data_IF_209234952290
#
_entry.id   IF_209234952290
#
_cell.length_a   1.000
_cell.length_b   1.000
_cell.length_c   1.000
_cell.angle_alpha   90.00
_cell.angle_beta   90.00
_cell.angle_gamma   90.00
#
_symmetry.space_group_name_H-M   'P 1'
#
loop_
_entity.id
_entity.type
_entity.pdbx_description
1 polymer ?
#
# COMPACT_ATOMS: atom_id res chain seq x y z
N UNK A 1 -17.38 4.54 -1.82
CA UNK A 1 -16.79 5.73 -2.04
C UNK A 1 -15.23 4.82 -2.57
N UNK A 2 -14.91 5.88 -3.45
CA UNK A 2 -13.50 5.53 -3.82
C UNK A 2 -12.25 5.58 -2.74
N UNK A 3 -11.35 5.06 -3.13
CA UNK A 3 -10.21 5.13 -2.16
C UNK A 3 -9.67 6.43 -2.15
N UNK A 4 -9.38 6.46 -3.13
CA UNK A 4 -8.76 8.60 -3.93
C UNK A 4 -9.57 8.95 -2.93
N UNK A 5 -11.09 9.02 -3.13
CA UNK A 5 -12.16 10.40 -2.27
C UNK A 5 -11.82 9.93 -0.52
N UNK A 6 -11.79 8.93 -0.08
CA UNK A 6 -11.25 8.56 1.40
C UNK A 6 -9.99 9.18 1.62
N UNK A 7 -9.40 8.61 1.18
CA UNK A 7 -7.80 9.14 1.50
C UNK A 7 -7.84 10.85 1.52
N UNK A 8 -8.42 11.72 0.33
CA UNK A 8 -8.77 13.27 0.20
C UNK A 8 -9.37 13.63 1.07
N UNK A 9 -10.47 12.82 2.04
CA UNK A 9 -11.31 13.00 3.14
C UNK A 9 -10.76 12.93 4.22
N UNK A 10 -9.95 11.71 4.22
CA UNK A 10 -8.92 12.04 5.42
C UNK A 10 -8.02 13.01 5.85
N UNK A 11 -7.44 13.24 4.43
CA UNK A 11 -6.26 14.13 4.83
C UNK A 11 -7.36 15.35 5.02
N UNK A 12 -8.10 15.79 4.67
CA UNK A 12 -8.83 17.24 5.40
C UNK A 12 -9.28 17.37 6.53
N UNK A 13 -9.56 16.05 7.14
CA UNK A 13 -9.98 16.23 8.21
C UNK A 13 -8.40 16.19 9.50
N UNK A 14 -7.51 15.60 9.14
CA UNK A 14 -5.86 16.07 9.26
C UNK A 14 -5.35 17.12 9.18
N UNK A 15 -5.87 18.20 8.42
CA UNK A 15 -4.81 18.98 7.87
C UNK A 15 -5.72 20.11 9.23
N UNK A 16 -7.12 19.77 9.28
CA UNK A 16 -7.82 20.44 10.02
C UNK A 16 -7.41 20.69 11.87
N UNK A 17 -6.98 19.53 12.08
CA UNK A 17 -6.53 19.16 13.20
C UNK A 17 -5.14 19.62 14.10
N UNK A 18 -4.24 19.11 12.76
CA UNK A 18 -2.81 19.46 12.83
C UNK A 18 -1.93 20.38 11.84
N UNK A 19 -2.09 21.11 12.40
CA UNK A 19 -1.39 22.62 12.46
C UNK A 19 0.42 22.22 11.67
N UNK A 20 0.91 21.27 11.71
CA UNK A 20 2.68 20.82 11.45
C UNK A 20 2.54 19.71 10.20
N UNK A 21 1.23 19.53 9.44
CA UNK A 21 1.23 18.67 8.27
C UNK A 21 0.80 19.77 7.38
N UNK A 22 1.65 19.66 5.93
CA UNK A 22 1.74 20.33 5.10
C UNK A 22 1.62 19.17 3.77
N UNK A 23 0.72 19.58 2.63
CA UNK A 23 0.26 18.73 1.71
C UNK A 23 0.73 19.97 0.51
N UNK A 24 1.72 18.89 -0.39
CA UNK A 24 2.54 19.22 -1.83
C UNK A 24 1.91 19.17 -2.84
N UNK A 25 1.18 19.77 -3.50
CA UNK A 25 0.85 19.24 -5.06
C UNK A 25 -0.44 19.78 -5.00
N UNK A 26 -1.21 20.16 -6.29
CA UNK A 26 -2.36 20.47 -6.60
C UNK A 26 -3.65 19.53 -6.70
N UNK A 27 -4.48 19.11 -6.08
CA UNK A 27 -5.53 18.33 -5.78
C UNK A 27 -6.93 19.20 -5.12
N UNK A 28 -7.68 19.94 -6.51
CA UNK A 28 -9.25 20.61 -6.47
C UNK A 28 -10.03 20.27 -5.37
N UNK A 29 -9.97 18.64 -5.29
CA UNK A 29 -10.75 18.04 -4.57
C UNK A 29 -10.59 17.91 -2.94
N UNK A 30 -9.30 18.53 -2.80
CA UNK A 30 -9.08 18.78 -1.17
C UNK A 30 -9.02 20.49 -0.68
N UNK A 31 -9.67 21.10 -1.61
CA UNK A 31 -9.02 22.72 -1.32
C UNK A 31 -10.39 22.62 -1.21
N UNK A 32 -11.79 21.73 -1.80
CA UNK A 32 -13.15 21.60 -1.83
C UNK A 32 -13.31 21.37 -0.36
N UNK A 33 -12.79 20.19 -0.24
CA UNK A 33 -13.26 19.71 1.24
C UNK A 33 -12.88 20.69 2.29
N UNK A 34 -11.69 21.77 2.26
CA UNK A 34 -11.42 22.35 3.48
C UNK A 34 -12.19 23.94 3.56
N UNK A 35 -12.72 23.78 2.46
CA UNK A 35 -14.10 24.99 2.12
C UNK A 35 -13.44 26.77 2.15
N UNK A 36 -11.89 26.60 2.13
CA UNK A 36 -10.74 27.88 1.75
C UNK A 36 -10.15 27.80 0.85
N UNK A 37 -10.21 28.62 0.33
CA UNK A 37 -9.00 29.04 -1.03
C UNK A 37 -8.01 29.41 -0.58
N UNK A 38 -6.61 28.72 -0.43
CA UNK A 38 -5.18 29.39 -0.42
C UNK A 38 -5.23 28.90 1.10
N UNK A 39 -5.32 27.79 1.77
CA UNK A 39 -4.59 27.05 3.03
C UNK A 39 -3.33 27.46 3.04
N UNK A 40 -2.25 27.71 3.51
CA UNK A 40 -1.11 27.54 3.92
C UNK A 40 -0.35 26.49 4.25
N UNK A 41 -1.16 25.64 4.41
CA UNK A 41 -0.70 24.33 4.31
C UNK A 41 -0.97 23.15 3.21
N UNK A 42 -1.52 23.77 1.94
CA UNK A 42 -1.77 23.47 0.96
C UNK A 42 -0.69 23.94 -0.51
N UNK A 43 0.32 23.56 -0.19
CA UNK A 43 1.26 24.42 -1.24
C UNK A 43 1.51 23.75 -2.77
N UNK A 44 1.01 24.43 -3.81
CA UNK A 44 0.70 24.59 -5.00
C UNK A 44 2.74 24.74 -5.32
N UNK A 45 2.83 22.89 -5.76
CA UNK A 45 4.16 22.53 -6.42
C UNK A 45 4.06 22.02 -7.28
N UNK A 46 4.21 22.91 -8.87
CA UNK A 46 3.76 22.63 -9.97
C UNK A 46 4.78 21.26 -10.78
N UNK A 47 5.81 20.97 -10.42
CA UNK A 47 6.84 20.05 -10.64
C UNK A 47 7.19 19.21 -10.03
N UNK A 48 7.17 17.90 -10.60
CA UNK A 48 7.07 16.57 -10.08
C UNK A 48 8.55 16.24 -9.02
N UNK A 49 9.65 16.63 -9.85
CA UNK A 49 11.25 16.33 -8.77
C UNK A 49 11.28 17.61 -7.85
N UNK A 50 11.21 18.81 -8.26
CA UNK A 50 11.06 19.87 -7.21
C UNK A 50 10.02 19.48 -6.04
N UNK A 51 8.74 18.73 -5.94
CA UNK A 51 7.90 18.35 -4.94
C UNK A 51 8.58 17.64 -3.43
N UNK A 52 9.05 16.59 -4.11
CA UNK A 52 10.35 15.62 -3.23
C UNK A 52 11.05 15.91 -2.37
N UNK A 53 12.01 16.77 -3.30
CA UNK A 53 12.90 17.78 -2.46
C UNK A 53 12.20 18.89 -1.52
N UNK A 54 11.45 19.68 -1.78
CA UNK A 54 10.51 20.48 -1.49
C UNK A 54 10.21 19.74 -0.13
N UNK A 55 9.76 18.84 -0.30
CA UNK A 55 8.39 17.89 0.86
C UNK A 55 10.20 17.31 1.44
N UNK A 56 10.94 16.64 1.63
CA UNK A 56 12.31 16.48 2.72
C UNK A 56 12.86 17.90 2.74
N UNK A 57 12.84 19.04 2.56
CA UNK A 57 13.25 19.76 3.07
C UNK A 57 12.31 20.43 4.25
N UNK A 58 10.71 20.38 3.90
CA UNK A 58 9.95 20.32 5.10
C UNK A 58 10.04 19.43 6.03
N UNK A 59 10.38 18.46 5.68
CA UNK A 59 10.37 17.21 6.79
C UNK A 59 11.78 16.98 7.72
N UNK A 60 12.80 17.57 7.35
CA UNK A 60 13.72 18.10 7.65
C UNK A 60 13.54 18.97 8.78
N UNK A 61 12.98 20.50 8.17
CA UNK A 61 12.32 21.27 8.99
C UNK A 61 11.11 21.17 10.33
N UNK A 62 10.77 20.00 10.35
CA UNK A 62 9.83 19.23 11.57
C UNK A 62 8.44 19.31 10.89
N UNK A 63 8.13 19.14 9.89
CA UNK A 63 7.11 19.56 9.22
C UNK A 63 6.50 18.19 8.98
N UNK A 64 5.28 17.42 8.87
CA UNK A 64 4.84 16.46 8.82
C UNK A 64 4.56 16.88 7.19
N UNK A 65 4.83 15.78 6.08
CA UNK A 65 4.83 16.27 4.68
C UNK A 65 3.72 14.79 3.96
N UNK A 66 3.08 15.34 3.42
CA UNK A 66 2.17 14.42 2.12
C UNK A 66 2.63 15.30 0.73
N UNK A 67 2.94 14.26 0.04
CA UNK A 67 3.16 14.48 -1.57
C UNK A 67 2.07 13.66 -2.11
N UNK A 68 1.35 15.08 -2.61
CA UNK A 68 0.00 14.12 -3.93
C UNK A 68 1.12 13.90 -5.44
N UNK A 69 0.45 12.79 -5.57
CA UNK A 69 1.10 11.98 -7.12
C UNK A 69 -0.35 11.38 -7.79
N UNK A 70 -0.44 12.40 -8.88
CA UNK A 70 -1.21 11.29 -9.52
C UNK A 70 -0.87 11.40 -11.00
N UNK A 71 0.49 11.44 -11.44
CA UNK A 71 0.73 11.57 -12.65
C UNK A 71 2.61 11.02 -12.90
N UNK A 72 3.21 10.30 -13.44
CA UNK A 72 4.25 9.90 -13.60
C UNK A 72 5.48 10.93 -13.12
N UNK A 73 5.45 11.95 -13.08
CA UNK A 73 6.13 13.41 -12.63
C UNK A 73 7.08 12.99 -11.17
N UNK A 74 6.83 12.17 -10.43
CA UNK A 74 7.70 12.26 -9.81
C UNK A 74 9.15 11.08 -10.38
N UNK A 75 10.27 12.00 -10.77
CA UNK A 75 11.07 11.29 -11.56
C UNK A 75 11.96 10.45 -10.47
N UNK A 76 11.69 10.79 -9.07
CA UNK A 76 13.07 11.02 -8.19
C UNK A 76 11.92 10.23 -7.06
N UNK A 77 12.91 9.23 -6.43
CA UNK A 77 12.16 8.64 -5.14
C UNK A 77 12.74 9.36 -3.61
N UNK A 78 11.77 9.20 -2.66
CA UNK A 78 11.91 10.17 -1.68
C UNK A 78 13.67 10.25 -1.04
N UNK A 79 14.05 11.35 -0.93
CA UNK A 79 15.62 11.41 -0.62
C UNK A 79 15.59 10.57 0.76
N UNK A 80 16.82 9.90 0.94
CA UNK A 80 17.08 9.05 1.88
C UNK A 80 17.18 9.91 3.55
N UNK A 81 15.88 8.74 3.87
CA UNK A 81 16.12 9.15 5.92
C UNK A 81 14.92 10.54 6.14
N UNK A 82 14.08 11.22 4.63
CA UNK A 82 13.19 12.15 5.20
C UNK A 82 12.15 11.35 5.37
N UNK A 83 11.61 11.67 6.08
CA UNK A 83 9.79 10.72 6.91
C UNK A 83 8.83 11.56 6.15
N UNK A 84 8.28 11.44 5.15
CA UNK A 84 7.38 11.38 3.70
C UNK A 84 6.68 10.47 3.54
N UNK A 85 4.87 11.26 3.37
CA UNK A 85 3.99 10.31 2.85
C UNK A 85 3.66 10.22 1.58
N UNK A 86 3.99 9.63 0.85
CA UNK A 86 3.66 9.63 -1.12
C UNK A 86 2.29 9.05 -0.80
N UNK A 87 1.26 9.94 -0.95
CA UNK A 87 -0.31 9.64 -1.64
C UNK A 87 -0.55 9.32 -2.86
N UNK A 88 -0.38 8.10 -3.78
CA UNK A 88 -0.35 8.26 -5.45
C UNK A 88 -1.16 7.20 -5.85
N UNK A 89 -1.74 6.92 -7.01
CA UNK A 89 -2.51 6.30 -7.72
C UNK A 89 -1.61 5.67 -8.69
N UNK A 90 -0.71 6.05 -9.04
CA UNK A 90 0.52 5.62 -10.15
C UNK A 90 1.58 4.26 -9.30
N UNK A 91 1.46 3.33 -9.97
CA UNK A 91 2.00 2.29 -9.79
C UNK A 91 3.99 2.68 -9.99
N UNK A 92 3.96 3.78 -11.21
CA UNK A 92 5.41 3.79 -11.51
C UNK A 92 6.12 4.57 -10.21
N UNK A 93 5.32 5.53 -9.43
CA UNK A 93 6.08 6.05 -8.50
C UNK A 93 6.04 5.50 -7.15
N UNK A 94 4.92 4.36 -7.12
CA UNK A 94 5.29 3.39 -5.89
C UNK A 94 6.40 2.53 -6.15
N UNK A 95 6.70 2.09 -7.43
CA UNK A 95 7.63 1.20 -7.49
C UNK A 95 9.07 1.95 -7.22
N UNK A 96 8.76 3.01 -7.64
CA UNK A 96 10.27 3.90 -7.57
C UNK A 96 10.49 4.27 -6.35
N UNK A 97 9.27 4.72 -5.66
CA UNK A 97 9.78 4.84 -3.82
C UNK A 97 10.23 3.49 -2.97
N UNK A 98 9.44 2.53 -3.31
CA UNK A 98 9.97 1.02 -2.85
C UNK A 98 11.17 1.07 -3.03
N UNK A 99 11.93 1.36 -4.45
CA UNK A 99 12.80 0.58 -4.85
C UNK A 99 13.93 1.80 -4.27
N UNK A 100 13.55 2.65 -3.59
CA UNK A 100 14.29 3.80 -2.53
C UNK A 100 13.96 3.17 -1.28
N UNK A 101 13.89 2.30 -0.87
CA UNK A 101 13.80 1.81 0.30
C UNK A 101 12.29 2.15 1.48
N UNK A 102 11.45 2.91 0.62
CA UNK A 102 10.12 3.49 1.29
C UNK A 102 9.44 2.19 1.74
N UNK A 103 8.81 2.49 2.71
CA UNK A 103 7.59 1.37 3.24
C UNK A 103 6.19 1.67 2.16
N UNK A 104 5.61 0.46 1.76
CA UNK A 104 4.52 0.60 0.65
C UNK A 104 3.16 0.16 1.45
N UNK A 105 2.20 1.00 1.42
CA UNK A 105 0.93 0.53 2.21
C UNK A 105 -0.04 0.88 1.05
N UNK A 106 -0.60 -0.12 1.02
CA UNK A 106 -2.34 -0.47 0.31
C UNK A 106 -3.55 -0.98 0.92
N UNK A 107 -4.46 0.29 1.33
CA UNK A 107 -5.35 0.46 1.72
C UNK A 107 -6.13 -0.77 0.59
N UNK A 108 -6.98 -1.47 1.55
CA UNK A 108 -8.16 -2.57 0.85
C UNK A 108 -9.27 -2.00 0.83
N UNK A 109 -9.65 -1.14 1.77
CA UNK A 109 -11.22 -0.38 2.17
C UNK A 109 -10.79 0.77 2.00
N UNK A 110 -11.80 1.28 2.17
CA UNK A 110 -12.05 2.90 2.06
C UNK A 110 -11.91 3.08 3.53
N UNK A 111 -12.54 2.39 4.51
CA UNK A 111 -12.59 2.22 6.12
C UNK A 111 -10.81 2.26 6.72
N UNK A 112 -10.18 1.43 6.15
CA UNK A 112 -8.62 0.82 6.20
C UNK A 112 -7.83 2.59 5.90
N UNK A 113 -8.47 3.19 4.97
CA UNK A 113 -7.24 4.81 4.67
C UNK A 113 -7.57 5.31 5.41
N UNK A 114 -7.87 5.92 6.90
CA UNK A 114 -7.88 6.84 7.93
C UNK A 114 -6.79 6.39 8.48
N UNK A 115 -6.74 4.97 9.23
CA UNK A 115 -5.85 4.33 9.92
C UNK A 115 -4.51 4.58 9.61
N UNK A 116 -4.86 3.66 8.32
CA UNK A 116 -2.94 3.71 7.28
C UNK A 116 -2.44 5.31 7.12
N UNK A 117 -3.17 5.86 6.53
CA UNK A 117 -2.93 7.33 6.31
C UNK A 117 -2.10 7.96 7.89
N UNK A 118 -3.17 7.70 8.87
CA UNK A 118 -2.33 8.70 10.29
C UNK A 118 -1.06 7.66 10.96
N UNK A 119 -0.87 6.36 10.72
CA UNK A 119 0.29 5.46 11.30
C UNK A 119 1.12 5.77 9.67
N UNK A 120 1.02 6.27 8.85
CA UNK A 120 1.99 6.43 7.37
C UNK A 120 2.76 7.46 8.05
N UNK A 121 1.71 8.78 8.51
CA UNK A 121 2.13 10.42 9.47
C UNK A 121 3.17 10.05 10.35
N UNK A 122 2.85 9.00 11.29
CA UNK A 122 3.33 9.25 12.37
C UNK A 122 4.98 7.97 11.97
N UNK A 123 5.29 7.55 10.61
CA UNK A 123 6.25 7.05 10.65
C UNK A 123 7.78 7.61 10.52
N UNK A 124 8.97 6.35 10.61
CA UNK A 124 10.17 7.30 10.97
C UNK A 124 10.97 7.43 9.70
N UNK A 125 10.06 6.95 8.74
CA UNK A 125 10.84 7.31 7.37
C UNK A 125 9.93 6.83 5.77
N UNK A 126 10.41 6.94 4.98
CA UNK A 126 9.21 7.46 3.66
C UNK A 126 8.39 6.21 4.07
N UNK A 127 6.89 6.68 3.26
CA UNK A 127 5.73 5.29 3.11
C UNK A 127 5.07 6.15 2.29
N UNK A 128 4.86 5.21 1.10
CA UNK A 128 3.92 5.12 -0.12
C UNK A 128 2.57 4.77 0.24
N UNK A 129 1.41 5.68 0.32
CA UNK A 129 0.03 5.07 0.96
C UNK A 129 -0.41 5.03 -1.15
N UNK A 130 -0.38 4.15 -1.54
CA UNK A 130 -1.00 3.35 -2.59
C UNK A 130 -2.16 3.72 -2.82
N UNK A 131 -3.11 4.28 -3.49
CA UNK A 131 -4.76 4.72 -3.93
C UNK A 131 -4.86 3.52 -4.53
N UNK A 132 -5.45 2.27 -4.71
CA UNK A 132 -5.80 1.58 -6.37
C UNK A 132 -7.28 1.30 -6.83
N UNK A 133 -7.41 2.77 -7.10
CA UNK A 133 -8.56 2.73 -7.97
C UNK A 133 -9.44 1.22 -8.79
N UNK A 134 -9.61 0.62 -8.05
CA UNK A 134 -10.63 -0.71 -8.23
C UNK A 134 -11.80 -0.79 -7.82
N UNK A 135 -12.70 -0.94 -9.03
CA UNK A 135 -14.24 -1.75 -8.59
C UNK A 135 -14.17 -3.46 -7.99
N UNK A 136 -14.74 -3.14 -7.28
CA UNK A 136 -14.42 -4.23 -6.23
C UNK A 136 -13.72 -4.21 -5.27
N UNK A 137 -13.55 -3.12 -4.44
CA UNK A 137 -12.94 -2.82 -3.05
C UNK A 137 -13.68 -4.25 -2.42
N UNK A 138 -13.20 -5.18 -1.19
CA UNK A 138 -14.32 -5.82 -0.27
C UNK A 138 -14.82 -5.26 -0.13
N UNK A 139 -16.50 -5.83 -0.17
CA UNK A 139 -18.18 -5.16 -0.16
C UNK A 139 -17.77 -5.51 1.33
N UNK A 140 -18.36 -4.72 2.53
CA UNK A 140 -18.45 -4.88 3.45
C UNK A 140 -19.02 -6.31 4.40
N UNK A 141 -19.56 -6.96 3.58
CA UNK A 141 -20.20 -8.28 3.99
C UNK A 141 -18.87 -9.28 4.61
N UNK A 142 -17.76 -9.38 4.14
CA UNK A 142 -16.39 -9.85 5.18
C UNK A 142 -16.14 -8.93 5.77
N UNK A 143 -16.12 -9.93 7.48
CA UNK A 143 -16.11 -9.37 8.47
C UNK A 143 -14.61 -9.02 8.64
N UNK A 144 -14.46 -7.29 8.26
CA UNK A 144 -13.02 -6.66 8.37
C UNK A 144 -12.94 -7.22 9.85
N UNK A 145 -11.04 -7.21 10.05
CA UNK A 145 -11.15 -7.84 11.21
C UNK A 145 -11.03 -5.98 12.34
N UNK A 146 -10.00 -5.88 13.00
CA UNK A 146 -9.82 -4.40 13.52
C UNK A 146 -9.10 -3.75 12.56
N UNK A 147 -9.39 -2.20 13.05
CA UNK A 147 -8.18 -1.50 11.97
C UNK A 147 -7.00 -1.89 11.60
N UNK A 148 -6.54 -1.42 10.31
CA UNK A 148 -5.35 -2.11 10.21
C UNK A 148 -3.89 -1.12 10.51
N UNK A 149 -3.08 -1.84 10.97
CA UNK A 149 -2.00 -1.29 11.57
C UNK A 149 -0.90 -1.19 10.47
N UNK A 150 0.15 0.01 10.95
CA UNK A 150 0.83 0.04 9.24
C UNK A 150 2.16 -1.14 9.89
N UNK A 151 2.72 -2.09 9.32
CA UNK A 151 3.60 -3.37 9.55
C UNK A 151 2.55 -4.50 10.31
N UNK A 152 1.70 -4.49 10.67
CA UNK A 152 1.33 -5.52 11.33
C UNK A 152 -0.18 -5.75 10.10
N UNK A 153 0.41 -7.58 9.83
CA UNK A 153 -0.57 -7.80 9.06
C UNK A 153 -2.33 -7.98 10.01
N UNK A 154 -3.58 -8.65 9.06
CA UNK A 154 -4.72 -8.27 9.35
C UNK A 154 -5.45 -10.19 8.70
N UNK A 155 -5.88 -10.98 9.58
CA UNK A 155 -6.42 -12.06 9.30
C UNK A 155 -7.97 -11.17 8.88
N UNK A 156 -7.96 -11.27 7.43
CA UNK A 156 -9.73 -11.21 6.80
C UNK A 156 -10.57 -12.46 7.23
N UNK A 157 -9.88 -13.41 6.92
CA UNK A 157 -10.65 -14.48 7.34
C UNK A 157 -10.05 -15.88 7.83
N UNK A 158 -10.44 -16.79 8.95
CA UNK A 158 -9.75 -18.12 9.26
C UNK A 158 -10.29 -18.93 8.78
N UNK A 159 -9.16 -20.10 8.48
CA UNK A 159 -9.69 -21.63 7.91
C UNK A 159 -8.41 -22.59 7.85
N UNK A 160 -8.75 -23.36 7.65
CA UNK A 160 -7.74 -24.55 7.75
C UNK A 160 -6.99 -25.11 6.58
N UNK A 161 -6.99 -24.75 6.51
CA UNK A 161 -6.94 -25.60 4.58
C UNK A 161 -5.89 -24.68 3.70
N UNK A 162 -4.70 -23.92 4.71
CA UNK A 162 -3.83 -23.30 4.13
C UNK A 162 -3.58 -21.18 4.03
N UNK A 163 -2.86 -20.95 4.24
CA UNK A 163 -2.95 -19.12 4.40
C UNK A 163 -2.48 -18.73 2.78
N UNK A 164 -3.45 -17.81 2.46
CA UNK A 164 -2.93 -16.76 1.24
C UNK A 164 -2.75 -15.36 2.00
N UNK A 165 -1.92 -14.69 1.67
CA UNK A 165 -1.31 -13.67 2.34
C UNK A 165 -1.08 -12.33 0.89
N UNK A 166 -1.65 -11.08 0.75
CA UNK A 166 -1.38 -10.78 -0.22
C UNK A 166 -1.78 -8.95 0.22
N UNK A 167 -1.46 -7.98 -0.63
CA UNK A 167 -2.03 -6.18 -0.71
C UNK A 167 -2.98 -6.20 -1.58
N UNK A 168 -3.65 -5.56 -1.32
CA UNK A 168 -4.27 -4.24 -2.35
C UNK A 168 -5.36 -5.11 -2.83
N UNK A 169 -5.81 -4.84 -4.39
CA UNK A 169 -6.07 -5.77 -5.38
C UNK A 169 -6.49 -6.97 -5.42
N UNK A 170 -5.00 -7.62 -5.37
CA UNK A 170 -4.51 -8.46 -5.66
C UNK A 170 -5.68 -9.37 -4.81
N UNK A 171 -4.86 -9.08 -3.28
CA UNK A 171 -5.47 -9.96 -2.55
C UNK A 171 -7.62 -9.74 -2.28
N UNK A 172 -8.13 -8.56 -2.92
CA UNK A 172 -9.72 -8.89 -2.80
C UNK A 172 -10.04 -9.61 -4.04
N UNK A 173 -9.22 -9.35 -5.29
CA UNK A 173 -9.71 -10.88 -6.54
C UNK A 173 -9.71 -11.90 -5.88
N UNK A 174 -8.74 -12.30 -5.14
CA UNK A 174 -7.85 -13.88 -4.59
C UNK A 174 -9.36 -14.21 -3.41
N UNK A 175 -9.98 -12.93 -2.56
CA UNK A 175 -10.76 -13.43 -1.70
C UNK A 175 -12.19 -13.63 -1.78
N UNK A 176 -12.43 -12.76 -3.31
CA UNK A 176 -13.51 -13.23 -4.36
C UNK A 176 -13.72 -15.17 -4.69
N UNK A 177 -12.50 -15.25 -5.38
CA UNK A 177 -12.43 -16.51 -5.74
C UNK A 177 -12.07 -18.02 -4.77
N UNK A 178 -11.92 -17.09 -3.36
CA UNK A 178 -11.83 -18.34 -2.57
C UNK A 178 -12.81 -18.45 -1.22
N UNK A 179 -13.81 -17.68 -0.99
CA UNK A 179 -15.13 -17.61 0.12
C UNK A 179 -15.01 -19.51 -0.21
N UNK A 180 -14.63 -19.94 -1.06
CA UNK A 180 -15.37 -21.57 -0.63
C UNK A 180 -13.99 -22.26 0.13
N UNK A 181 -13.01 -22.08 0.20
CA UNK A 181 -12.17 -22.40 -0.14
C UNK A 181 -11.76 -23.37 1.77
N UNK A 182 -11.88 -22.37 2.90
CA UNK A 182 -11.58 -22.48 3.95
C UNK A 182 -10.50 -21.82 4.45
N UNK A 183 -9.66 -20.97 3.82
CA UNK A 183 -8.19 -20.88 3.73
C UNK A 183 -8.29 -19.62 5.00
N UNK A 184 -7.52 -19.23 5.42
CA UNK A 184 -6.71 -18.14 6.04
C UNK A 184 -6.19 -17.16 5.26
N UNK A 185 -7.14 -16.01 4.96
CA UNK A 185 -6.92 -14.92 4.48
C UNK A 185 -6.06 -14.12 4.98
N UNK A 186 -5.08 -12.99 4.62
CA UNK A 186 -4.14 -12.23 5.47
C UNK A 186 -4.08 -11.05 4.53
N UNK A 187 -4.16 -9.86 4.72
CA UNK A 187 -4.32 -8.96 4.58
C UNK A 187 -2.65 -8.24 5.10
N UNK A 188 -1.64 -8.34 4.38
CA UNK A 188 -0.61 -7.52 4.44
C UNK A 188 -0.63 -5.82 4.95
N UNK A 189 -1.43 -5.23 4.08
CA UNK A 189 -1.66 -3.75 3.39
C UNK A 189 -0.29 -2.78 3.63
N UNK A 190 0.66 -3.34 4.57
CA UNK A 190 2.50 -2.65 4.40
C UNK A 190 3.19 -3.86 3.92
N UNK A 191 4.40 -3.29 3.03
CA UNK A 191 5.89 -3.80 2.81
C UNK A 191 6.26 -2.89 3.15
N UNK A 192 7.26 -3.86 3.96
CA UNK A 192 8.68 -3.07 4.70
C UNK A 192 9.37 -3.26 4.44
N UNK A 193 10.35 -2.26 4.14
CA UNK A 193 12.09 -2.33 3.54
C UNK A 193 12.86 -3.92 3.83
N UNK A 194 13.40 -4.12 2.86
CA UNK A 194 13.73 -5.73 2.88
C UNK A 194 12.91 -6.69 2.38
N UNK A 195 11.93 -6.38 2.38
CA UNK A 195 11.03 -7.61 1.64
C UNK A 195 11.36 -7.96 0.50
N UNK A 196 11.45 -9.31 0.33
CA UNK A 196 11.90 -10.11 -0.96
C UNK A 196 11.21 -9.68 -2.44
N UNK A 197 9.86 -9.22 -2.42
CA UNK A 197 8.74 -8.28 -3.34
C UNK A 197 9.83 -7.18 -4.13
N UNK A 198 10.26 -8.21 -4.98
CA UNK A 198 11.00 -6.73 -6.28
C UNK A 198 10.06 -5.82 -6.89
N UNK A 199 10.54 -4.23 -7.43
CA UNK A 199 9.54 -3.57 -7.20
C UNK A 199 9.04 -3.81 -8.89
N UNK A 200 8.99 -4.41 -9.33
CA UNK A 200 8.41 -5.30 -10.69
C UNK A 200 7.37 -6.06 -10.46
N UNK A 201 7.18 -6.63 -8.95
CA UNK A 201 5.76 -7.56 -8.88
C UNK A 201 4.94 -6.28 -7.63
N UNK A 202 5.22 -5.21 -7.56
CA UNK A 202 4.58 -4.96 -6.27
C UNK A 202 2.68 -5.43 -6.50
N UNK A 203 2.21 -5.21 -7.91
CA UNK A 203 0.96 -5.11 -7.64
C UNK A 203 0.17 -6.74 -8.06
N UNK A 204 1.36 -7.66 -8.46
CA UNK A 204 1.02 -8.88 -8.19
C UNK A 204 1.01 -9.90 -7.30
N UNK A 205 2.23 -9.30 -6.46
CA UNK A 205 2.56 -10.27 -5.02
C UNK A 205 1.61 -10.75 -4.55
N UNK A 206 1.54 -11.81 -4.33
CA UNK A 206 0.51 -12.92 -3.28
C UNK A 206 1.15 -14.08 -2.86
N UNK A 207 1.80 -13.93 -1.59
CA UNK A 207 1.97 -15.25 -0.50
C UNK A 207 1.23 -16.36 -0.27
N UNK A 208 1.31 -17.63 -0.85
CA UNK A 208 0.27 -18.60 -0.89
C UNK A 208 1.29 -20.06 -0.11
N UNK A 209 0.92 -20.49 1.12
CA UNK A 209 1.37 -21.44 2.16
C UNK A 209 0.96 -23.17 1.71
N UNK A 210 1.07 -24.23 2.27
CA UNK A 210 0.98 -25.79 2.08
C UNK A 210 -0.56 -25.46 2.59
N UNK A 211 -1.48 -26.05 2.09
CA UNK A 211 -2.18 -26.49 0.87
C UNK A 211 -2.22 -28.43 0.37
N UNK A 212 -3.62 -28.55 0.72
CA UNK A 212 -3.74 -29.81 -0.55
C UNK A 212 -4.45 -29.46 -1.76
N UNK A 213 -5.27 -28.30 -1.46
CA UNK A 213 -6.14 -27.78 -2.48
C UNK A 213 -6.18 -25.93 -2.96
N UNK A 214 -5.86 -25.12 -1.70
CA UNK A 214 -5.44 -23.72 -2.54
C UNK A 214 -4.56 -23.77 -3.98
N UNK A 215 -3.63 -24.49 -3.49
CA UNK A 215 -2.87 -24.46 -4.57
C UNK A 215 -3.04 -24.94 -6.27
N UNK A 216 -4.21 -25.61 -6.49
CA UNK A 216 -4.71 -26.11 -7.43
C UNK A 216 -5.33 -25.07 -8.09
N UNK A 217 -6.39 -24.56 -7.58
CA UNK A 217 -7.06 -23.56 -8.14
C UNK A 217 -6.23 -22.16 -8.16
N UNK A 218 -5.67 -21.85 -7.72
CA UNK A 218 -4.52 -20.17 -7.88
C UNK A 218 -3.35 -20.64 -9.07
N UNK A 219 -2.93 -21.94 -9.34
CA UNK A 219 -1.88 -22.03 -10.33
C UNK A 219 -2.68 -22.02 -11.54
N UNK A 220 -3.89 -21.99 -11.83
CA UNK A 220 -4.00 -21.99 -13.51
C UNK A 220 -3.81 -20.42 -14.38
N UNK A 221 -3.46 -19.87 -13.27
CA UNK A 221 -3.21 -18.03 -13.79
C UNK A 221 -2.17 -17.34 -13.00
N UNK A 222 -1.11 -18.62 -12.08
CA UNK A 222 0.36 -17.77 -11.59
C UNK A 222 1.43 -18.46 -12.22
N UNK A 223 2.47 -17.92 -12.41
CA UNK A 223 3.67 -18.32 -13.12
C UNK A 223 5.13 -18.09 -12.33
N UNK A 224 5.92 -18.58 -11.43
CA UNK A 224 6.79 -18.75 -10.70
C UNK A 224 6.62 -18.37 -9.60
N UNK A 225 7.31 -19.26 -8.96
CA UNK A 225 7.17 -19.57 -7.14
C UNK A 225 8.43 -18.92 -6.22
N UNK A 226 8.53 -18.25 -5.61
CA UNK A 226 9.62 -17.75 -4.45
C UNK A 226 9.21 -18.73 -3.04
N UNK A 227 10.34 -18.97 -1.95
CA UNK A 227 9.86 -19.77 -0.97
C UNK A 227 10.62 -17.99 0.03
N UNK A 228 9.29 -17.56 0.71
CA UNK A 228 9.45 -17.15 1.61
C UNK A 228 8.62 -17.78 3.07
N UNK A 229 9.85 -17.33 4.53
CA UNK A 229 9.20 -17.73 5.68
C UNK A 229 8.77 -16.14 6.64
N UNK A 230 7.96 -16.27 6.81
CA UNK A 230 6.43 -15.55 7.82
C UNK A 230 6.46 -15.67 8.76
N UNK A 231 6.91 -14.78 10.28
CA UNK A 231 6.76 -15.16 11.47
C UNK A 231 4.66 -15.16 11.12
N UNK A 232 3.91 -16.14 12.09
CA UNK A 232 2.59 -16.27 12.07
C UNK A 232 1.83 -16.22 13.71
N UNK A 233 0.80 -15.47 13.73
CA UNK A 233 0.90 -15.53 15.42
C UNK A 233 1.53 -14.09 16.18
N UNK A 234 0.54 -13.93 17.46
CA UNK A 234 0.81 -12.62 17.84
C UNK A 234 2.13 -12.27 18.49
N UNK A 235 2.51 -13.61 18.54
CA UNK A 235 4.38 -13.68 19.20
C UNK A 235 5.34 -14.14 18.28
N UNK A 236 4.99 -14.06 17.19
CA UNK A 236 6.28 -14.58 16.00
C UNK A 236 6.90 -15.52 16.38
N UNK A 237 6.52 -16.15 17.39
CA UNK A 237 6.96 -17.64 17.35
C UNK A 237 6.90 -19.45 16.89
N UNK A 238 5.64 -18.49 15.54
CA UNK A 238 5.61 -19.74 14.26
C UNK A 238 6.05 -19.14 13.23
N UNK A 239 6.35 -20.11 12.10
CA UNK A 239 6.83 -19.68 10.49
C UNK A 239 5.70 -20.28 10.14
N UNK A 240 5.16 -19.90 8.84
CA UNK A 240 4.55 -20.28 7.67
C UNK A 240 5.51 -20.10 6.29
N UNK A 241 5.91 -20.84 6.17
CA UNK A 241 6.55 -21.23 4.23
C UNK A 241 5.80 -20.79 3.56
N UNK A 242 5.75 -19.53 2.80
CA UNK A 242 4.81 -19.15 1.65
C UNK A 242 5.34 -18.34 0.86
N UNK A 243 5.00 -19.21 -0.76
CA UNK A 243 5.05 -19.24 -1.54
C UNK A 243 4.30 -18.16 -2.55
N UNK A 244 5.24 -16.98 -2.49
CA UNK A 244 4.90 -16.44 -3.45
C UNK A 244 4.72 -16.44 -4.95
N UNK A 245 3.67 -16.31 -5.37
CA UNK A 245 3.05 -16.68 -6.46
C UNK A 245 3.19 -15.49 -6.96
N UNK A 246 3.81 -15.68 -8.34
CA UNK A 246 3.82 -13.75 -9.07
C UNK A 246 2.84 -14.05 -10.61
N UNK A 247 1.76 -13.39 -9.83
CA UNK A 247 0.61 -13.65 -11.37
C UNK A 247 1.45 -13.10 -12.61
N UNK A 248 1.49 -13.76 -13.30
CA UNK A 248 2.12 -13.92 -14.51
C UNK A 248 1.10 -12.70 -15.92
N UNK A 249 1.86 -11.49 -15.99
CA UNK A 249 1.63 -10.82 -16.68
C UNK A 249 2.77 -10.81 -17.78
N UNK A 250 2.73 -10.45 -18.71
CA UNK A 250 3.65 -10.48 -20.26
C UNK A 250 5.15 -9.99 -20.08
N UNK A 251 5.54 -9.33 -18.51
CA UNK A 251 6.91 -8.78 -18.78
C UNK A 251 7.53 -9.86 -18.17
N UNK A 252 7.42 -10.98 -17.77
CA UNK A 252 8.25 -12.30 -17.03
C UNK A 252 9.47 -12.89 -17.99
N UNK A 253 9.18 -11.94 -19.42
CA UNK A 253 9.98 -12.61 -20.44
C UNK A 253 11.68 -12.11 -20.57
N UNK A 254 11.81 -10.87 -19.26
CA UNK A 254 13.00 -10.33 -19.16
C UNK A 254 14.02 -10.78 -18.28
N UNK A 255 12.85 -11.35 -17.20
CA UNK A 255 14.54 -11.75 -16.17
C UNK A 255 14.91 -13.51 -16.15
N UNK A 256 15.42 -13.94 -17.33
CA UNK A 256 15.76 -14.97 -18.12
C UNK A 256 16.83 -14.95 -18.99
N UNK A 257 17.94 -13.91 -18.83
CA UNK A 257 19.05 -13.41 -19.64
C UNK A 257 19.80 -12.27 -19.32
N UNK A 258 20.41 -12.56 -18.22
CA UNK A 258 21.96 -12.44 -18.16
C UNK A 258 22.52 -13.30 -16.22
#
# INVERSE_FOLDING_TARGET
>A
MTLRRAALAALAELLAKRDDLAVLGVEPTLAHYLGRAGDPQLLDVSAGPTRAAIGAGLAFGGRTVVTLAHEEALADGPLPGAPQVLLTTSLTAARRWWAAGARVVRPVTDADVASLLDSALAADGPVVVRLDDIDGILTPGHRLGPAPVLGAPRALARGDNGVVAGQGPALARLCQGLADAEATLLDLHTLEPGSPVPPGALDEAVLIGPAHRAAAAAAGQLGGLARLELPVGPDATQSATVLLALAQTDAARHISGV
#
